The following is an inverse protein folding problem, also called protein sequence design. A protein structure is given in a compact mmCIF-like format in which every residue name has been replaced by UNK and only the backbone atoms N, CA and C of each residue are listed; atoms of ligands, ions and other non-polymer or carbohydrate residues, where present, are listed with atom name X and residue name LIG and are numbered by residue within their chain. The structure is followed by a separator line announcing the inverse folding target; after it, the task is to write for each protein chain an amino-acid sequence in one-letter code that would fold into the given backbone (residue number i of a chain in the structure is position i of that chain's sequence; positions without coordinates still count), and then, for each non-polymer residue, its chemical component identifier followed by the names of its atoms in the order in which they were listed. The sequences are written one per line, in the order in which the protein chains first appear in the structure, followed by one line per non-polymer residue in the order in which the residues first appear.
data_IF_680621299909
#
_entry.id   IF_680621299909
#
_cell.length_a   1.000
_cell.length_b   1.000
_cell.length_c   1.000
_cell.angle_alpha   90.00
_cell.angle_beta   90.00
_cell.angle_gamma   90.00
#
_symmetry.space_group_name_H-M   'P 1'
#
loop_
_entity.id
_entity.type
_entity.pdbx_description
1 polymer ?
#
# COMPACT_ATOMS: atom_id res chain seq x y z
N UNK A 1 -33.09 2.40 -5.00
CA UNK A 1 -32.18 1.36 -5.68
C UNK A 1 -31.23 0.76 -4.63
N UNK A 2 -30.65 -0.89 -5.36
CA UNK A 2 -30.07 -1.70 -3.90
C UNK A 2 -28.54 -0.84 -3.83
N UNK A 3 -28.12 -0.83 -2.36
CA UNK A 3 -26.56 -0.02 -2.62
C UNK A 3 -25.78 -0.91 -2.16
N UNK A 4 -24.57 -0.99 -2.67
CA UNK A 4 -23.76 -2.10 -2.38
C UNK A 4 -23.25 -1.39 -1.41
N UNK A 5 -22.38 -2.05 -0.58
CA UNK A 5 -21.67 -1.52 0.35
C UNK A 5 -20.67 -1.92 1.02
N UNK A 6 -19.78 -2.06 1.66
CA UNK A 6 -18.72 -2.97 2.81
C UNK A 6 -18.47 -2.09 3.87
N UNK A 7 -18.36 -2.63 5.14
CA UNK A 7 -18.66 -2.07 6.65
C UNK A 7 -16.78 -1.90 7.10
N UNK A 8 -16.41 -1.05 7.92
CA UNK A 8 -14.90 -1.05 8.17
C UNK A 8 -15.46 -0.57 9.49
N UNK A 9 -14.66 -0.72 10.42
CA UNK A 9 -14.28 -0.32 11.77
C UNK A 9 -12.57 0.23 12.09
N UNK A 10 -12.51 1.70 12.27
CA UNK A 10 -10.45 2.15 12.66
C UNK A 10 -11.68 2.50 14.25
N UNK A 11 -10.22 2.10 15.10
CA UNK A 11 -9.61 2.26 15.76
C UNK A 11 -8.73 2.96 16.18
N UNK A 12 -8.55 3.76 16.86
CA UNK A 12 -7.34 4.27 17.37
C UNK A 12 -6.79 4.04 19.14
N UNK A 13 -5.84 3.24 19.21
CA UNK A 13 -5.99 2.74 20.34
C UNK A 13 -5.25 3.72 21.49
N UNK A 14 -5.50 4.84 21.43
CA UNK A 14 -5.24 5.25 22.77
C UNK A 14 -5.23 4.92 24.25
N UNK A 15 -5.86 3.59 24.76
CA UNK A 15 -6.23 3.16 25.63
C UNK A 15 -7.47 3.96 26.61
N UNK A 16 -6.82 4.24 28.04
CA UNK A 16 -7.50 5.48 28.78
C UNK A 16 -7.32 6.62 28.64
N UNK A 17 -6.03 7.33 27.48
CA UNK A 17 -6.11 8.68 27.06
C UNK A 17 -6.92 8.95 26.07
N UNK A 18 -6.69 10.61 26.75
CA UNK A 18 -7.37 11.70 25.79
C UNK A 18 -6.47 11.73 24.17
N UNK A 19 -7.70 11.94 22.92
CA UNK A 19 -6.89 12.27 21.64
C UNK A 19 -7.65 13.47 21.57
N UNK A 20 -6.53 14.27 20.82
CA UNK A 20 -6.62 15.47 20.20
C UNK A 20 -7.79 15.22 19.00
N UNK A 21 -8.86 15.93 19.22
CA UNK A 21 -10.05 16.17 18.41
C UNK A 21 -9.49 16.48 16.70
N UNK A 22 -8.70 17.30 16.80
CA UNK A 22 -8.00 17.56 15.39
C UNK A 22 -7.24 16.67 14.56
N UNK A 23 -6.88 16.01 15.20
CA UNK A 23 -5.46 14.95 15.14
C UNK A 23 -6.33 13.55 14.67
N UNK A 24 -7.13 13.05 15.62
CA UNK A 24 -8.07 12.02 15.34
C UNK A 24 -9.00 12.41 13.96
N UNK A 25 -9.43 13.53 14.09
CA UNK A 25 -10.10 13.93 12.81
C UNK A 25 -9.51 13.96 11.70
N UNK A 26 -8.53 14.68 11.72
CA UNK A 26 -7.71 14.40 10.26
C UNK A 26 -6.97 12.40 10.03
N UNK A 27 -6.75 11.93 10.81
CA UNK A 27 -6.39 10.73 11.10
C UNK A 27 -8.03 9.64 10.55
N UNK A 28 -8.97 9.83 10.83
CA UNK A 28 -10.29 9.41 9.94
C UNK A 28 -10.50 10.05 8.77
N UNK A 29 -10.15 10.98 8.13
CA UNK A 29 -10.38 12.17 7.22
C UNK A 29 -9.69 11.00 5.90
N UNK A 30 -7.79 11.02 6.69
CA UNK A 30 -7.54 10.21 5.63
C UNK A 30 -7.53 8.63 5.30
N UNK A 31 -8.17 7.95 6.47
CA UNK A 31 -8.57 6.22 6.36
C UNK A 31 -9.62 6.32 5.16
N UNK A 32 -10.63 7.28 5.42
CA UNK A 32 -12.37 7.88 4.53
C UNK A 32 -11.64 7.85 2.93
N UNK A 33 -10.73 8.92 2.81
CA UNK A 33 -10.12 9.22 1.72
C UNK A 33 -9.66 8.29 0.97
N UNK A 34 -8.32 7.73 1.57
CA UNK A 34 -7.60 6.64 1.16
C UNK A 34 -8.49 5.82 -0.04
N UNK A 35 -9.52 4.84 1.32
CA UNK A 35 -10.01 4.02 0.94
C UNK A 35 -10.97 3.57 -0.03
N UNK A 36 -12.02 5.75 -0.22
CA UNK A 36 -12.55 5.93 -0.92
C UNK A 36 -11.93 6.18 -2.26
N UNK A 37 -10.98 6.47 -2.37
CA UNK A 37 -10.01 6.77 -3.64
C UNK A 37 -9.50 5.10 -4.45
N UNK A 38 -9.21 4.99 -3.42
CA UNK A 38 -8.37 3.29 -3.78
C UNK A 38 -9.07 2.61 -4.22
N UNK A 39 -10.92 2.48 -3.75
CA UNK A 39 -12.08 1.94 -4.06
C UNK A 39 -12.54 1.99 -5.41
N UNK A 40 -12.44 3.47 -5.75
CA UNK A 40 -12.86 3.99 -6.93
C UNK A 40 -11.97 3.52 -8.42
N UNK A 41 -10.70 3.86 -7.68
CA UNK A 41 -9.73 3.49 -9.08
C UNK A 41 -9.46 1.62 -9.35
N UNK A 42 -10.08 1.12 -7.83
CA UNK A 42 -10.20 -0.44 -7.68
C UNK A 42 -11.11 -1.28 -8.95
N UNK A 43 -12.35 -0.14 -8.64
CA UNK A 43 -14.11 -0.32 -9.84
C UNK A 43 -13.75 0.06 -10.93
N UNK A 44 -13.23 1.43 -11.24
CA UNK A 44 -13.18 1.35 -12.44
C UNK A 44 -12.23 1.20 -12.89
N UNK A 45 -10.99 0.16 -12.92
CA UNK A 45 -9.74 0.13 -13.38
C UNK A 45 -8.89 1.75 -13.69
N UNK A 46 -9.30 2.92 -13.50
CA UNK A 46 -8.57 3.73 -13.78
C UNK A 46 -8.56 4.92 -12.73
N UNK A 47 -7.70 5.80 -12.76
CA UNK A 47 -7.74 7.26 -12.17
C UNK A 47 -8.20 8.08 -12.40
N UNK A 48 -9.18 8.85 -11.65
CA UNK A 48 -10.08 10.03 -12.06
C UNK A 48 -9.29 11.30 -12.17
N UNK A 49 -9.21 11.65 -12.87
CA UNK A 49 -8.59 13.15 -13.28
C UNK A 49 -8.88 14.45 -12.69
N UNK A 50 -10.16 14.59 -11.91
CA UNK A 50 -10.49 15.17 -11.33
C UNK A 50 -10.65 15.16 -9.97
N UNK A 51 -9.85 16.32 -9.36
CA UNK A 51 -9.94 16.39 -7.46
C UNK A 51 -10.92 16.22 -6.31
N UNK A 52 -12.19 16.12 -7.19
CA UNK A 52 -13.20 15.42 -6.47
C UNK A 52 -13.03 14.52 -5.72
N UNK A 53 -13.86 14.44 -4.29
CA UNK A 53 -14.11 13.49 -3.36
C UNK A 53 -14.60 12.17 -4.55
N UNK A 54 -14.54 11.19 -4.68
CA UNK A 54 -14.97 10.11 -5.38
C UNK A 54 -16.61 10.00 -5.12
N UNK A 55 -17.56 11.15 -6.16
CA UNK A 55 -18.71 11.57 -5.48
C UNK A 55 -19.44 9.48 -5.86
N UNK A 56 -19.15 9.17 -6.05
CA UNK A 56 -19.80 7.49 -6.51
C UNK A 56 -19.13 6.88 -5.69
N UNK A 57 -17.95 6.87 -4.80
CA UNK A 57 -18.19 6.15 -3.59
C UNK A 57 -17.59 7.04 -2.14
N UNK A 58 -18.46 6.67 -1.26
CA UNK A 58 -18.22 7.16 0.12
C UNK A 58 -18.50 7.00 1.31
N UNK A 59 -17.57 7.20 2.08
CA UNK A 59 -17.25 6.75 3.50
C UNK A 59 -18.45 7.30 4.54
N UNK A 60 -18.95 6.78 4.89
CA UNK A 60 -20.28 7.15 6.25
C UNK A 60 -20.39 6.58 7.13
N UNK A 61 -19.96 7.66 7.84
CA UNK A 61 -20.43 7.20 9.72
C UNK A 61 -21.58 6.07 10.02
N UNK A 62 -21.33 5.35 11.13
CA UNK A 62 -22.51 3.94 11.54
C UNK A 62 -22.73 4.94 13.08
N UNK A 63 -23.61 4.73 13.47
CA UNK A 63 -24.12 4.41 14.94
C UNK A 63 -22.64 4.64 15.62
N UNK A 64 -22.89 5.97 16.66
CA UNK A 64 -21.16 5.77 17.72
C UNK A 64 -21.27 4.51 18.36
N UNK A 65 -20.13 4.44 19.03
CA UNK A 65 -19.59 3.68 19.90
C UNK A 65 -19.56 4.30 21.12
N UNK A 66 -19.95 3.27 22.69
CA UNK A 66 -20.43 4.29 23.59
C UNK A 66 -18.92 3.83 24.25
N UNK A 67 -17.52 4.68 24.09
CA UNK A 67 -16.43 4.00 25.24
C UNK A 67 -15.65 3.70 24.50
N UNK A 68 -14.97 4.16 23.17
CA UNK A 68 -13.46 4.15 22.93
C UNK A 68 -13.76 4.88 21.26
N UNK A 69 -12.75 5.31 21.43
CA UNK A 69 -12.38 6.29 20.06
C UNK A 69 -12.04 5.37 18.53
N UNK A 70 -13.73 4.53 18.60
CA UNK A 70 -13.95 3.10 17.71
C UNK A 70 -15.09 4.12 16.97
N UNK A 71 -14.59 4.14 15.28
CA UNK A 71 -16.03 4.65 14.35
C UNK A 71 -15.78 3.91 13.52
N UNK A 72 -16.91 2.81 13.52
CA UNK A 72 -17.52 2.06 12.28
C UNK A 72 -18.40 3.01 11.23
N UNK A 73 -17.95 2.72 10.08
CA UNK A 73 -18.15 3.33 8.82
C UNK A 73 -18.61 2.11 8.17
N UNK A 74 -19.42 2.94 6.95
CA UNK A 74 -19.67 2.26 5.87
C UNK A 74 -19.45 2.67 4.58
N UNK A 75 -18.57 1.92 3.54
CA UNK A 75 -18.69 2.60 2.47
C UNK A 75 -19.41 2.34 1.19
N UNK A 76 -19.99 3.29 0.82
CA UNK A 76 -21.09 2.73 0.34
C UNK A 76 -21.09 3.40 -1.27
N UNK A 77 -21.12 2.96 -2.47
CA UNK A 77 -20.94 2.45 -3.81
C UNK A 77 -22.44 2.76 -4.37
N UNK A 78 -22.68 4.26 -4.92
CA UNK A 78 -23.86 4.51 -5.65
C UNK A 78 -23.90 4.48 -7.26
N UNK A 79 -22.27 4.25 -7.88
CA UNK A 79 -22.96 3.77 -9.42
C UNK A 79 -22.94 2.84 -9.48
N UNK A 80 -23.97 2.17 -10.61
CA UNK A 80 -24.34 1.03 -10.82
C UNK A 80 -23.45 0.00 -11.73
N UNK A 81 -22.44 0.63 -12.22
CA UNK A 81 -21.00 -0.43 -12.95
C UNK A 81 -20.18 -0.34 -12.07
N UNK A 82 -20.00 0.35 -10.96
CA UNK A 82 -18.86 0.02 -9.89
C UNK A 82 -19.83 -1.02 -9.19
N UNK A 83 -20.78 -0.80 -8.24
CA UNK A 83 -21.28 -1.81 -7.81
C UNK A 83 -21.89 -2.90 -8.16
N UNK A 84 -22.27 -3.05 -10.00
CA UNK A 84 -22.18 -4.50 -10.28
C UNK A 84 -20.42 -5.12 -10.29
N UNK A 85 -19.20 -3.99 -10.44
CA UNK A 85 -18.09 -4.65 -10.50
C UNK A 85 -17.58 -4.93 -8.96
N UNK A 86 -17.99 -4.11 -7.73
CA UNK A 86 -18.03 -4.32 -6.32
C UNK A 86 -18.58 -6.48 -5.96
N UNK A 87 -19.95 -6.44 -6.63
CA UNK A 87 -20.56 -7.55 -6.68
C UNK A 87 -19.16 -9.13 -7.60
N UNK A 88 -18.91 -8.57 -8.22
CA UNK A 88 -17.74 -9.44 -9.06
C UNK A 88 -16.72 -9.90 -8.53
N UNK A 89 -16.20 -9.02 -8.27
CA UNK A 89 -14.73 -9.01 -7.37
C UNK A 89 -15.31 -9.73 -5.84
N UNK A 90 -15.99 -9.09 -5.31
CA UNK A 90 -16.47 -9.61 -3.59
C UNK A 90 -15.72 -8.24 -2.83
N UNK A 91 -16.44 -8.09 -1.37
CA UNK A 91 -15.64 -7.35 -0.59
C UNK A 91 -14.50 -7.62 0.02
N UNK A 92 -14.45 -9.24 -0.02
CA UNK A 92 -12.93 -9.92 0.68
C UNK A 92 -12.13 -9.35 0.00
N UNK A 93 -11.98 -9.55 -1.65
CA UNK A 93 -10.70 -9.02 -2.54
C UNK A 93 -11.19 -7.39 -2.48
N UNK A 94 -11.61 -6.62 -2.44
CA UNK A 94 -12.05 -5.58 -2.89
C UNK A 94 -10.86 -4.89 -1.30
N UNK A 95 -11.49 -5.55 -0.39
CA UNK A 95 -10.29 -5.12 0.98
C UNK A 95 -9.37 -5.56 1.30
N UNK A 96 -8.26 -6.83 0.87
CA UNK A 96 -7.53 -7.39 0.14
C UNK A 96 -6.31 -6.15 -0.52
N UNK A 97 -6.74 -5.83 -1.64
CA UNK A 97 -6.56 -4.65 -2.74
C UNK A 97 -6.40 -3.28 -2.50
N UNK A 98 -7.45 -3.35 -0.73
CA UNK A 98 -7.60 -1.68 -0.32
C UNK A 98 -5.91 -1.80 0.30
N UNK A 99 -5.50 -2.62 1.95
CA UNK A 99 -4.81 -3.56 1.96
C UNK A 99 -3.78 -2.97 1.47
N UNK A 100 -3.54 -3.55 0.63
CA UNK A 100 -1.67 -3.62 -0.65
C UNK A 100 -1.59 -2.11 -1.18
N UNK A 101 -2.85 -1.44 -1.67
CA UNK A 101 -2.43 -0.13 -2.37
C UNK A 101 -1.62 0.77 -1.03
N UNK A 102 -2.32 0.71 0.10
CA UNK A 102 -1.87 1.34 1.41
C UNK A 102 -0.66 1.23 1.71
N UNK A 103 -0.38 -0.06 1.66
CA UNK A 103 0.99 -0.57 2.25
C UNK A 103 2.03 0.27 1.47
N UNK A 104 1.64 -0.10 0.09
CA UNK A 104 2.49 -0.41 -0.83
C UNK A 104 3.08 1.80 -1.38
N UNK A 105 2.05 2.24 -0.60
CA UNK A 105 2.31 3.96 -0.13
C UNK A 105 2.86 4.10 0.77
N UNK A 106 2.93 3.18 1.93
CA UNK A 106 3.67 3.04 3.36
C UNK A 106 4.82 2.63 2.75
N UNK A 107 5.42 2.17 2.15
CA UNK A 107 6.64 1.51 1.52
C UNK A 107 6.68 0.16 2.72
N UNK A 108 5.65 -0.41 3.22
CA UNK A 108 5.51 -1.90 3.63
C UNK A 108 5.01 -2.87 3.21
N UNK A 109 5.50 -3.75 3.55
CA UNK A 109 5.01 -5.26 2.32
C UNK A 109 4.06 -5.43 3.04
N UNK A 110 3.09 -5.76 1.79
CA UNK A 110 1.39 -5.99 1.96
C UNK A 110 1.36 -7.58 2.33
N UNK A 111 0.61 -7.52 2.60
CA UNK A 111 -0.18 -9.21 3.11
C UNK A 111 -0.01 -10.39 1.84
N UNK A 112 -0.22 -11.13 1.98
CA UNK A 112 -0.20 -12.09 0.62
C UNK A 112 -1.63 -12.16 -0.39
N UNK A 113 -1.80 -11.85 -1.21
CA UNK A 113 -2.89 -11.84 -2.07
C UNK A 113 -3.71 -12.84 -1.81
N UNK A 114 -4.63 -13.29 -2.23
CA UNK A 114 -5.71 -15.00 -2.66
C UNK A 114 -5.96 -14.50 -4.31
N UNK A 115 -5.46 -15.94 -4.77
CA UNK A 115 -5.31 -16.02 -6.45
C UNK A 115 -6.41 -14.99 -7.22
N UNK A 116 -7.61 -14.14 -6.65
CA UNK A 116 -8.57 -13.55 -7.29
C UNK A 116 -8.38 -12.15 -7.02
N UNK A 117 -7.71 -11.69 -5.96
CA UNK A 117 -6.72 -10.34 -6.17
C UNK A 117 -6.04 -9.93 -6.83
N UNK A 118 -4.83 -11.19 -6.73
CA UNK A 118 -3.81 -11.05 -7.77
C UNK A 118 -4.27 -10.66 -9.01
N UNK A 119 -5.24 -11.42 -9.56
CA UNK A 119 -6.24 -11.55 -11.50
C UNK A 119 -6.48 -10.20 -11.26
N UNK A 120 -7.39 -9.34 -10.48
CA UNK A 120 -7.33 -7.75 -10.19
C UNK A 120 -6.54 -6.84 -9.96
N UNK A 121 -5.44 -7.12 -9.70
CA UNK A 121 -4.14 -6.38 -9.52
C UNK A 121 -3.28 -6.78 -10.75
N UNK A 122 -3.26 -7.41 -11.20
CA UNK A 122 -2.63 -7.98 -12.59
C UNK A 122 -3.45 -6.78 -13.84
N UNK A 123 -4.49 -6.72 -13.73
CA UNK A 123 -5.30 -5.58 -14.92
C UNK A 123 -4.71 -4.44 -14.44
N UNK A 124 -4.35 -3.85 -13.31
CA UNK A 124 -3.92 -2.24 -12.98
C UNK A 124 -2.27 -2.08 -12.67
N UNK A 125 -1.93 -2.96 -13.38
CA UNK A 125 -0.33 -2.96 -13.38
C UNK A 125 -0.27 -1.35 -14.37
N UNK A 126 -0.57 -1.05 -15.22
CA UNK A 126 -0.40 0.07 -15.88
C UNK A 126 -0.65 1.61 -14.99
N UNK A 127 -1.45 1.02 -13.98
CA UNK A 127 -2.54 2.35 -12.95
C UNK A 127 -1.99 2.47 -11.85
N UNK A 128 -1.37 1.28 -11.33
CA UNK A 128 -0.84 1.04 -9.86
C UNK A 128 -0.31 2.26 -9.25
N UNK A 129 0.86 2.49 -10.00
CA UNK A 129 2.00 3.46 -9.25
C UNK A 129 0.92 5.24 -9.22
N UNK A 130 0.08 5.21 -10.22
CA UNK A 130 -0.58 6.28 -10.34
C UNK A 130 -2.01 6.29 -9.17
N UNK A 131 -2.47 5.27 -8.72
CA UNK A 131 -3.12 5.15 -7.17
C UNK A 131 -2.62 4.78 -6.14
N UNK A 132 -1.28 4.66 -6.06
CA UNK A 132 -0.53 4.86 -4.90
C UNK A 132 0.05 6.67 -5.18
N UNK A 133 0.43 7.16 -5.68
CA UNK A 133 0.67 8.53 -5.67
C UNK A 133 -0.75 9.30 -5.67
N UNK A 134 -1.84 8.70 -6.00
CA UNK A 134 -2.94 9.63 -5.80
C UNK A 134 -3.20 9.38 -4.27
N UNK A 135 -3.27 8.55 -3.86
CA UNK A 135 -3.61 8.26 -2.06
C UNK A 135 -2.05 8.74 -1.14
N UNK A 136 -1.29 8.97 -1.61
CA UNK A 136 -0.35 8.88 -0.73
C UNK A 136 -0.18 10.74 -0.05
N UNK A 137 -0.94 11.39 -0.04
CA UNK A 137 -1.13 12.37 0.77
C UNK A 137 -2.17 11.90 2.03
N UNK A 138 -3.22 11.04 1.85
CA UNK A 138 -4.43 10.81 2.55
C UNK A 138 -3.74 9.69 3.30
N UNK A 139 -2.57 8.72 3.07
CA UNK A 139 -1.90 8.00 3.73
C UNK A 139 -0.92 8.81 4.34
N UNK A 140 -0.64 9.83 4.38
CA UNK A 140 0.15 10.67 5.08
C UNK A 140 -1.01 11.47 6.53
N UNK A 141 -1.63 11.66 6.06
CA UNK A 141 -3.05 12.19 6.99
C UNK A 141 -3.58 11.03 7.79
N UNK A 142 -3.37 9.87 7.44
CA UNK A 142 -3.45 8.91 8.22
C UNK A 142 -3.20 8.78 9.79
N UNK A 143 -1.59 9.13 9.29
CA UNK A 143 -0.74 9.01 10.38
C UNK A 143 -0.70 9.77 11.39
N UNK A 144 -1.83 10.86 11.27
CA UNK A 144 -1.15 12.37 12.21
C UNK A 144 -1.45 11.33 13.50
N UNK A 145 -2.58 11.27 13.87
CA UNK A 145 -1.87 11.13 15.22
C UNK A 145 -1.22 9.60 15.89
N UNK A 146 -0.82 8.73 14.85
CA UNK A 146 0.52 7.99 15.25
C UNK A 146 1.43 8.56 15.34
N UNK A 147 1.92 9.77 14.54
CA UNK A 147 3.23 10.56 14.44
C UNK A 147 2.73 11.68 15.22
N UNK A 148 1.82 12.10 16.45
CA UNK A 148 2.10 13.49 17.14
C UNK A 148 2.01 12.54 18.59
N UNK A 149 0.95 11.56 18.66
CA UNK A 149 0.63 10.91 20.12
C UNK A 149 1.42 9.65 20.41
N UNK A 150 1.76 8.86 19.22
CA UNK A 150 2.47 7.50 19.41
C UNK A 150 1.38 6.05 19.57
N UNK A 151 0.06 6.99 19.24
CA UNK A 151 -1.29 5.49 19.57
C UNK A 151 -1.15 5.07 17.95
N UNK A 152 -1.35 3.61 17.87
CA UNK A 152 -1.38 2.82 16.50
C UNK A 152 -2.82 2.87 16.32
N UNK A 153 -3.50 2.91 14.93
CA UNK A 153 -4.52 2.86 14.67
C UNK A 153 -4.71 1.58 13.82
N UNK A 154 -5.93 0.64 13.77
CA UNK A 154 -6.32 -0.51 13.55
C UNK A 154 -7.29 -0.25 12.37
N UNK A 155 -7.36 -0.70 11.30
CA UNK A 155 -8.55 -0.64 10.49
C UNK A 155 -8.77 -2.37 9.93
N UNK A 156 -10.14 -2.46 10.32
CA UNK A 156 -11.02 -3.75 10.15
C UNK A 156 -11.97 -3.51 9.36
N UNK A 157 -12.03 -4.81 8.39
CA UNK A 157 -13.25 -5.22 7.48
C UNK A 157 -14.35 -5.76 8.57
N UNK A 158 -15.63 -5.46 8.90
CA UNK A 158 -16.23 -5.65 9.34
C UNK A 158 -17.58 -6.71 8.45
N UNK A 159 -17.75 -7.99 9.26
CA UNK A 159 -18.77 -8.55 8.24
C UNK A 159 -20.50 -8.73 10.01
N UNK A 160 -21.34 -9.45 9.57
CA UNK A 160 -22.59 -9.70 10.62
C UNK A 160 -21.38 -10.64 11.40
N UNK A 161 -20.87 -11.51 10.89
CA UNK A 161 -20.39 -12.52 12.05
C UNK A 161 -19.32 -12.43 12.81
N UNK A 162 -18.19 -11.71 12.25
CA UNK A 162 -16.46 -11.20 12.55
C UNK A 162 -16.06 -9.86 11.88
N UNK A 163 -15.29 -9.45 12.67
CA UNK A 163 -13.97 -8.31 12.10
C UNK A 163 -12.69 -9.46 11.43
N UNK A 164 -12.58 -8.81 10.46
CA UNK A 164 -11.01 -8.85 10.26
C UNK A 164 -9.81 -7.64 9.59
N UNK A 165 -8.98 -7.70 10.70
CA UNK A 165 -7.87 -6.80 10.87
C UNK A 165 -7.60 -7.09 9.31
N UNK A 166 -7.30 -5.91 8.68
CA UNK A 166 -6.63 -5.04 7.52
C UNK A 166 -5.40 -5.17 7.28
N UNK A 167 -4.77 -3.81 8.25
CA UNK A 167 -3.64 -3.07 8.43
C UNK A 167 -4.11 -2.90 9.88
N UNK A 168 -2.13 -2.00 10.13
CA UNK A 168 -2.22 -1.44 11.49
C UNK A 168 -1.33 -0.05 11.18
N UNK A 169 -1.32 1.22 11.55
CA UNK A 169 -0.63 1.72 11.48
C UNK A 169 0.10 2.46 12.53
N UNK A 170 1.22 2.55 12.29
CA UNK A 170 2.04 3.33 13.91
C UNK A 170 3.29 4.55 13.74
N UNK A 171 4.00 4.52 14.87
CA UNK A 171 4.64 5.28 14.58
C UNK A 171 5.97 4.86 13.69
N UNK A 172 6.26 3.20 13.63
CA UNK A 172 6.86 2.70 12.23
C UNK A 172 7.35 3.21 10.74
N UNK A 173 5.58 2.88 10.79
CA UNK A 173 4.83 3.08 9.38
C UNK A 173 5.09 4.79 9.04
N UNK A 174 5.03 5.47 10.07
CA UNK A 174 4.69 7.16 9.83
C UNK A 174 6.28 7.64 9.74
N UNK A 175 6.76 6.95 10.43
CA UNK A 175 8.32 7.45 9.53
C UNK A 175 8.88 6.84 8.48
N UNK A 176 8.47 5.81 7.26
CA UNK A 176 8.91 5.66 6.49
C UNK A 176 8.03 6.76 5.78
N UNK A 177 7.54 7.80 5.80
CA UNK A 177 6.43 8.72 4.78
C UNK A 177 7.46 9.69 5.33
N UNK A 178 7.93 10.55 6.65
CA UNK A 178 7.78 11.57 6.65
C UNK A 178 9.38 12.41 6.97
N UNK A 179 10.23 10.85 7.38
CA UNK A 179 11.69 11.13 8.10
C UNK A 179 12.58 10.68 7.21
N UNK A 180 12.49 10.21 5.99
CA UNK A 180 13.29 9.61 5.17
C UNK A 180 14.80 10.20 5.12
N UNK A 181 15.76 9.49 5.23
CA UNK A 181 17.08 9.87 4.55
C UNK A 181 17.67 9.06 3.68
N UNK A 182 18.66 9.59 2.87
CA UNK A 182 18.88 9.00 1.44
C UNK A 182 20.44 9.30 1.80
N UNK A 183 20.98 7.69 2.03
CA UNK A 183 22.42 7.72 2.22
C UNK A 183 23.65 7.92 0.99
N UNK A 184 24.61 8.59 1.13
CA UNK A 184 25.70 9.18 0.63
C UNK A 184 26.25 8.52 -0.55
N UNK A 185 26.11 7.68 0.12
CA UNK A 185 26.93 6.70 -0.71
C UNK A 185 26.10 5.53 -1.17
N UNK A 186 26.87 4.55 -2.17
CA UNK A 186 25.58 3.38 -3.11
C UNK A 186 26.57 2.23 -2.12
N UNK A 187 25.60 1.20 -1.96
CA UNK A 187 25.79 0.18 -1.79
C UNK A 187 25.30 -0.74 -2.88
N UNK A 188 26.26 -1.90 -1.96
CA UNK A 188 26.16 -3.09 -3.31
C UNK A 188 25.48 -4.39 -2.77
N UNK A 189 24.29 -4.34 -3.03
CA UNK A 189 23.48 -5.67 -2.27
C UNK A 189 23.27 -7.22 -3.48
N UNK A 190 23.21 -8.37 -2.90
CA UNK A 190 22.72 -9.57 -3.43
C UNK A 190 21.30 -9.33 -3.34
N UNK A 191 20.79 -9.58 -4.32
CA UNK A 191 19.10 -9.81 -4.22
C UNK A 191 18.57 -10.42 -5.37
N UNK A 192 17.17 -11.05 -4.84
CA UNK A 192 16.06 -11.22 -5.51
C UNK A 192 14.90 -10.05 -5.91
N UNK A 193 14.47 -10.34 -7.19
CA UNK A 193 13.49 -9.62 -7.34
C UNK A 193 12.12 -10.03 -7.02
N UNK A 194 11.41 -9.80 -6.31
CA UNK A 194 10.03 -10.49 -5.91
C UNK A 194 9.07 -10.15 -6.61
N UNK A 195 8.78 -8.99 -7.14
CA UNK A 195 7.85 -7.76 -7.92
C UNK A 195 8.13 -6.81 -8.96
N UNK A 196 7.92 -6.75 -9.76
CA UNK A 196 8.61 -5.98 -10.53
C UNK A 196 7.31 -5.66 -11.76
N UNK A 197 7.02 -4.19 -11.80
CA UNK A 197 6.08 -3.07 -12.61
C UNK A 197 6.70 -2.56 -13.95
N UNK A 198 6.54 -3.63 -14.92
CA UNK A 198 7.42 -3.73 -16.31
C UNK A 198 7.11 -2.00 -16.97
N UNK A 199 6.56 -1.61 -16.54
CA UNK A 199 5.57 0.28 -17.28
C UNK A 199 6.00 1.02 -16.19
N UNK A 200 6.78 0.87 -15.28
CA UNK A 200 7.36 2.00 -14.45
C UNK A 200 8.56 1.68 -13.81
N UNK A 201 9.33 0.56 -13.79
CA UNK A 201 10.71 0.13 -13.06
C UNK A 201 10.36 -0.01 -11.93
N UNK A 202 9.38 0.38 -11.03
CA UNK A 202 9.14 -0.04 -9.61
C UNK A 202 8.98 -1.39 -9.21
N UNK A 203 9.27 -1.92 -7.95
CA UNK A 203 9.13 -3.51 -7.78
C UNK A 203 9.65 -3.61 -5.74
N UNK A 204 9.96 -4.64 -6.14
CA UNK A 204 10.42 -5.37 -4.40
C UNK A 204 11.33 -6.15 -4.76
N UNK A 205 12.39 -6.07 -3.58
CA UNK A 205 13.51 -7.37 -3.70
C UNK A 205 14.02 -7.32 -2.28
N UNK A 206 14.41 -9.11 -2.46
CA UNK A 206 14.18 -9.32 -0.55
C UNK A 206 16.22 -9.83 -1.32
N UNK A 207 16.96 -8.77 -0.26
CA UNK A 207 18.02 -8.66 -0.03
C UNK A 207 18.72 -9.71 0.49
N UNK A 208 19.99 -10.67 0.55
CA UNK A 208 20.36 -11.19 1.16
C UNK A 208 20.64 -11.66 2.59
N UNK A 209 20.10 -12.25 3.68
CA UNK A 209 20.11 -12.22 5.09
C UNK A 209 18.67 -11.36 5.18
N UNK A 210 18.13 -10.53 4.39
CA UNK A 210 16.66 -10.23 4.79
C UNK A 210 15.62 -11.20 4.51
N UNK A 211 14.66 -10.79 5.84
CA UNK A 211 13.30 -11.92 6.32
C UNK A 211 12.04 -11.22 5.30
N UNK A 212 12.21 -10.01 4.92
CA UNK A 212 10.69 -9.24 4.28
C UNK A 212 11.63 -8.38 2.71
N UNK A 213 10.47 -8.53 2.07
CA UNK A 213 11.26 -7.49 0.38
C UNK A 213 10.80 -5.87 0.65
N UNK A 214 11.72 -5.46 0.42
CA UNK A 214 12.11 -3.95 0.30
C UNK A 214 11.89 -3.26 -0.74
N UNK A 215 11.09 -2.37 -1.27
CA UNK A 215 10.60 -1.46 -2.21
C UNK A 215 11.58 -1.00 -3.02
N UNK A 216 11.92 -0.96 -4.29
CA UNK A 216 12.69 -0.30 -5.25
C UNK A 216 12.27 0.22 -6.25
N UNK A 217 12.88 1.84 -6.70
CA UNK A 217 12.61 2.23 -7.89
C UNK A 217 14.04 2.68 -8.41
N UNK A 218 14.13 2.88 -9.83
CA UNK A 218 15.40 3.35 -10.44
C UNK A 218 15.34 5.34 -10.15
N UNK A 219 17.19 5.35 -9.64
CA UNK A 219 17.25 6.78 -8.90
C UNK A 219 16.65 7.66 -10.11
N UNK A 220 16.84 7.70 -11.83
CA UNK A 220 16.66 8.35 -12.76
C UNK A 220 15.40 7.75 -13.38
N UNK A 221 14.95 8.76 -14.27
CA UNK A 221 13.68 8.02 -15.25
C UNK A 221 13.55 7.15 -15.83
N UNK A 222 12.81 6.16 -15.10
CA UNK A 222 12.66 4.64 -15.82
C UNK A 222 12.78 4.49 -17.51
N UNK A 223 12.06 5.28 -18.00
CA UNK A 223 12.42 5.78 -19.42
C UNK A 223 14.17 5.57 -20.25
N UNK A 224 15.07 6.51 -19.32
CA UNK A 224 16.19 6.53 -19.42
C UNK A 224 17.12 5.06 -18.97
N UNK A 225 16.46 4.17 -18.28
CA UNK A 225 17.17 2.97 -17.84
C UNK A 225 17.59 1.95 -18.25
N UNK A 226 18.43 0.90 -18.98
CA UNK A 226 18.82 0.45 -20.24
C UNK A 226 18.10 -0.92 -20.17
N UNK A 227 17.91 -1.04 -21.34
CA UNK A 227 16.79 -2.50 -21.75
C UNK A 227 17.61 -3.40 -21.13
N UNK A 228 19.01 -3.40 -20.98
CA UNK A 228 19.57 -4.72 -20.49
C UNK A 228 19.54 -4.97 -19.06
N UNK A 229 19.11 -3.66 -18.34
CA UNK A 229 19.13 -3.58 -16.50
C UNK A 229 17.73 -4.15 -16.51
N UNK A 230 16.41 -3.76 -17.53
CA UNK A 230 14.72 -3.72 -17.58
C UNK A 230 14.51 -5.92 -17.34
N UNK A 231 15.59 -5.80 -18.79
CA UNK A 231 15.45 -7.10 -19.10
C UNK A 231 16.08 -8.54 -17.70
N UNK A 232 16.92 -7.83 -17.12
CA UNK A 232 17.64 -8.30 -15.68
C UNK A 232 16.93 -8.79 -14.59
N UNK A 233 16.31 -7.21 -14.61
CA UNK A 233 15.49 -7.15 -13.27
C UNK A 233 14.05 -7.76 -13.64
N UNK A 234 13.20 -8.26 -15.24
CA UNK A 234 12.62 -8.93 -15.52
C UNK A 234 12.62 -10.46 -15.41
N UNK A 235 13.59 -11.06 -16.04
CA UNK A 235 14.32 -12.44 -15.71
C UNK A 235 14.54 -13.02 -14.50
N UNK A 236 15.18 -12.24 -13.78
CA UNK A 236 15.15 -12.47 -12.35
C UNK A 236 14.13 -13.21 -11.42
N UNK A 237 13.09 -12.07 -12.15
CA UNK A 237 11.70 -12.57 -11.43
C UNK A 237 11.36 -13.24 -11.44
N UNK A 238 11.49 -13.91 -13.38
CA UNK A 238 10.79 -15.08 -13.82
C UNK A 238 11.57 -16.42 -13.55
N UNK A 239 12.56 -16.62 -13.16
CA UNK A 239 13.41 -17.32 -13.32
C UNK A 239 13.65 -17.77 -11.38
N UNK A 240 13.21 -16.97 -10.62
CA UNK A 240 12.65 -17.25 -9.32
C UNK A 240 11.69 -17.43 -8.55
N UNK A 241 10.83 -17.47 -9.98
CA UNK A 241 9.39 -17.78 -9.51
C UNK A 241 8.67 -19.42 -9.25
N UNK A 242 8.94 -20.03 -7.79
CA UNK A 242 8.27 -21.08 -7.37
C UNK A 242 9.51 -22.56 -7.54
N UNK A 243 10.57 -21.75 -7.64
CA UNK A 243 11.77 -22.42 -7.71
C UNK A 243 12.34 -23.05 -5.89
N UNK A 244 12.71 -24.40 -5.85
CA UNK A 244 14.17 -24.71 -4.78
C UNK A 244 14.79 -23.54 -4.30
N UNK A 245 14.85 -22.88 -3.19
CA UNK A 245 15.70 -22.31 -2.45
C UNK A 245 17.31 -22.18 -2.82
N UNK A 246 17.96 -23.75 -3.29
CA UNK A 246 18.96 -24.26 -3.67
C UNK A 246 19.04 -23.58 -4.91
N UNK A 247 18.33 -22.78 -5.86
CA UNK A 247 18.61 -22.94 -7.38
C UNK A 247 18.54 -21.20 -7.44
N UNK A 248 17.55 -20.31 -6.38
CA UNK A 248 17.60 -18.95 -6.54
C UNK A 248 19.10 -18.70 -7.31
N UNK A 249 18.62 -17.75 -8.22
CA UNK A 249 19.88 -16.87 -8.52
C UNK A 249 19.33 -15.34 -8.13
N UNK A 250 20.73 -14.58 -7.62
CA UNK A 250 20.57 -13.45 -7.05
C UNK A 250 21.36 -12.49 -7.99
N UNK A 251 20.85 -11.13 -8.21
CA UNK A 251 21.50 -10.17 -8.71
C UNK A 251 22.24 -9.07 -7.88
N UNK A 252 23.51 -9.07 -8.80
CA UNK A 252 24.32 -7.55 -7.35
C UNK A 252 23.27 -6.38 -8.31
N UNK A 253 23.54 -5.87 -7.67
CA UNK A 253 22.49 -4.33 -7.19
C UNK A 253 23.58 -3.03 -6.47
N UNK A 254 23.56 -1.91 -6.99
CA UNK A 254 23.96 -0.90 -6.87
C UNK A 254 23.34 -0.46 -6.74
N UNK A 255 22.82 0.37 -5.12
CA UNK A 255 21.62 1.39 -4.85
C UNK A 255 22.11 2.11 -3.94
N UNK A 256 21.32 3.09 -3.61
CA UNK A 256 21.47 4.44 -2.31
C UNK A 256 20.04 3.45 -1.86
N UNK A 257 20.29 3.57 -0.26
CA UNK A 257 18.87 3.09 0.92
C UNK A 257 18.49 4.60 0.71
N UNK A 258 17.34 4.09 1.08
CA UNK A 258 16.31 5.12 1.93
C UNK A 258 16.10 4.51 3.04
N UNK A 259 16.63 5.31 4.36
CA UNK A 259 16.21 5.20 5.47
C UNK A 259 15.38 5.70 6.78
N UNK A 260 14.56 4.97 7.71
CA UNK A 260 13.56 5.79 8.56
C UNK A 260 14.62 6.38 9.15
N UNK A 261 13.99 6.51 10.50
CA UNK A 261 14.52 7.13 11.90
C UNK A 261 14.76 6.42 12.84
N UNK A 262 14.87 4.90 12.50
CA UNK A 262 15.41 3.66 13.60
C UNK A 262 16.64 3.32 12.85
N UNK A 263 17.19 3.67 11.41
CA UNK A 263 18.03 3.48 10.13
C UNK A 263 17.29 1.87 9.42
N UNK A 264 16.45 2.00 9.49
CA UNK A 264 16.16 1.01 8.86
C UNK A 264 15.73 0.72 7.48
N UNK A 265 16.12 0.26 6.18
CA UNK A 265 15.81 0.41 4.96
C UNK A 265 14.42 0.29 4.81
N UNK A 266 13.92 1.66 4.45
CA UNK A 266 12.56 1.73 3.57
C UNK A 266 12.17 1.21 2.25
N UNK A 267 13.78 1.60 1.44
CA UNK A 267 13.56 1.75 0.02
C UNK A 267 14.87 1.75 -0.90
N UNK A 268 14.90 1.18 -1.46
CA UNK A 268 16.52 1.59 -2.90
C UNK A 268 16.21 1.74 -3.68
N UNK A 269 17.36 3.31 -4.13
CA UNK A 269 17.17 3.81 -5.21
C UNK A 269 18.07 3.14 -6.03
N UNK A 270 17.59 2.25 -7.50
CA UNK A 270 18.56 1.56 -8.10
C UNK A 270 19.29 2.74 -8.63
N UNK A 271 20.81 2.14 -8.92
CA UNK A 271 21.51 2.63 -9.87
C UNK A 271 21.94 1.95 -11.15
N UNK A 272 22.23 0.27 -10.69
CA UNK A 272 23.16 -0.34 -11.67
C UNK A 272 22.26 -2.08 -11.27
N UNK A 273 22.19 -2.73 -12.00
CA UNK A 273 22.45 -4.14 -11.20
C UNK A 273 23.14 -5.16 -12.54
N UNK A 274 23.81 -6.20 -12.29
CA UNK A 274 24.44 -7.08 -12.67
C UNK A 274 24.22 -8.54 -12.56
N UNK A 275 24.45 -9.85 -13.14
CA UNK A 275 24.57 -11.18 -12.63
C UNK A 275 25.54 -10.83 -11.88
N UNK A 276 25.86 -12.04 -11.13
CA UNK A 276 26.50 -12.30 -9.97
C UNK A 276 28.35 -12.55 -10.32
#
# INVERSE_FOLDING_TARGET
MAVTDVDFELKIESGANLVDMEYGLETMTGFSGAIAITTDCILSNEVPSKMSYSDNVRAKLMGACIGSYKQDFKLVISDPVKSANLKRIGNSVLSELITYFICEAMYVEPPALTKKAEKVLSKMEKIENKVIDRISERVKDMHKISRSNKYPVVLKRKTKLRNFKLFEINENTASNLFNLTTDSNSIEIDAIVTRFNSFTGNGRLLADGDSVTIPFSFSGPYSKVKASIKRLMSENLHDNNAVADELITRLKITANAKRNTSGDIVKYMILGASKP
#
